data_IF_580128108387
#
_entry.id   IF_580128108387
#
_cell.length_a   1.000
_cell.length_b   1.000
_cell.length_c   1.000
_cell.angle_alpha   90.00
_cell.angle_beta   90.00
_cell.angle_gamma   90.00
#
_symmetry.space_group_name_H-M   'P 1'
#
loop_
_entity.id
_entity.type
_entity.pdbx_description
1 polymer ?
#
# COMPACT_ATOMS: atom_id res chain seq x y z
N UNK A 1 16.56 -18.87 -8.01
CA UNK A 1 14.97 -19.64 -7.20
C UNK A 1 15.14 -19.13 -5.94
N UNK A 2 16.10 -19.50 -4.86
CA UNK A 2 16.00 -19.30 -3.07
C UNK A 2 15.84 -17.52 -3.38
N UNK A 3 17.17 -17.18 -3.62
CA UNK A 3 17.48 -15.33 -3.62
C UNK A 3 16.55 -14.48 -4.22
N UNK A 4 15.93 -14.39 -5.11
CA UNK A 4 14.66 -14.07 -5.65
C UNK A 4 13.01 -13.97 -4.78
N UNK A 5 12.90 -14.91 -4.35
CA UNK A 5 11.82 -15.17 -3.47
C UNK A 5 12.24 -14.90 -2.02
N UNK A 6 13.49 -14.46 -1.64
CA UNK A 6 13.99 -13.79 -0.41
C UNK A 6 13.15 -12.41 -0.88
N UNK A 7 14.08 -11.59 -1.62
CA UNK A 7 14.08 -10.11 -2.37
C UNK A 7 12.62 -10.01 -2.43
N UNK A 8 11.61 -10.78 -2.98
CA UNK A 8 10.33 -10.60 -3.01
C UNK A 8 9.91 -10.32 -1.75
N UNK A 9 10.05 -11.78 -0.98
CA UNK A 9 9.38 -11.28 0.69
C UNK A 9 9.69 -9.72 1.15
N UNK A 10 11.03 -9.65 1.09
CA UNK A 10 11.82 -8.28 1.61
C UNK A 10 11.03 -7.20 0.98
N UNK A 11 10.75 -7.18 -0.23
CA UNK A 11 9.71 -5.85 -0.76
C UNK A 11 8.29 -5.71 -0.43
N UNK A 12 7.90 -7.06 -0.11
CA UNK A 12 6.49 -6.81 0.41
C UNK A 12 6.17 -6.41 1.62
N UNK A 13 7.56 -7.03 2.49
CA UNK A 13 7.10 -6.35 3.98
C UNK A 13 7.73 -5.26 4.51
N UNK A 14 8.71 -4.63 3.75
CA UNK A 14 8.39 -3.07 3.52
C UNK A 14 7.66 -2.34 2.84
N UNK A 15 7.12 -2.62 1.68
CA UNK A 15 6.04 -2.39 1.53
C UNK A 15 4.65 -2.35 2.63
N UNK A 16 4.48 -3.50 2.86
CA UNK A 16 3.60 -3.35 4.74
C UNK A 16 3.58 -2.08 5.64
N UNK A 17 5.00 -1.99 5.77
CA UNK A 17 5.57 -0.68 6.82
C UNK A 17 5.31 0.15 6.07
N UNK A 18 6.18 0.58 5.22
CA UNK A 18 4.98 2.03 4.33
C UNK A 18 4.16 2.34 4.17
N UNK A 19 2.91 1.22 3.85
CA UNK A 19 1.72 1.65 3.73
C UNK A 19 0.88 1.47 4.98
N UNK A 20 1.54 1.07 6.11
CA UNK A 20 0.88 1.16 7.18
C UNK A 20 0.99 2.14 7.79
N UNK A 21 2.34 3.03 7.77
CA UNK A 21 2.94 4.21 8.27
C UNK A 21 2.25 5.77 7.42
N UNK A 22 2.35 5.23 5.98
CA UNK A 22 0.99 6.35 5.46
C UNK A 22 0.15 6.16 6.04
N UNK A 23 -0.94 5.22 5.98
CA UNK A 23 -2.10 5.33 6.45
C UNK A 23 -1.95 5.98 8.30
N UNK A 24 -0.90 5.63 9.04
CA UNK A 24 -1.40 6.07 10.46
C UNK A 24 -0.95 7.90 10.73
N UNK A 25 0.26 8.19 10.10
CA UNK A 25 0.44 9.55 9.59
C UNK A 25 -0.06 10.69 9.42
N UNK A 26 -0.54 10.00 8.10
CA UNK A 26 -1.34 11.03 7.35
C UNK A 26 -2.94 10.63 7.43
N UNK A 27 -3.40 9.60 7.38
CA UNK A 27 -4.73 9.60 7.00
C UNK A 27 -5.50 9.63 9.10
N UNK A 28 -4.52 9.34 9.89
CA UNK A 28 -5.04 8.93 11.01
C UNK A 28 -5.60 10.93 12.15
N UNK A 29 -4.60 11.36 11.80
CA UNK A 29 -4.99 13.05 12.05
C UNK A 29 -5.97 13.72 10.77
N UNK A 30 -6.09 13.01 10.01
CA UNK A 30 -6.99 13.53 9.21
C UNK A 30 -8.58 13.68 9.99
N UNK A 31 -9.50 14.91 9.96
CA UNK A 31 -10.73 14.99 10.20
C UNK A 31 -10.90 15.74 9.76
N UNK A 32 -12.29 15.70 9.15
CA UNK A 32 -13.08 16.77 8.06
C UNK A 32 -14.06 17.18 9.54
N UNK A 33 -14.43 18.86 9.14
CA UNK A 33 -15.15 19.47 9.91
C UNK A 33 -15.77 20.47 8.95
N UNK A 34 -17.32 20.52 9.32
CA UNK A 34 -18.11 21.29 8.92
C UNK A 34 -19.36 21.14 8.12
N UNK A 35 -19.79 19.27 8.11
CA UNK A 35 -21.33 18.76 8.29
C UNK A 35 -21.89 18.20 9.42
N UNK A 36 -21.35 18.78 10.70
CA UNK A 36 -22.82 18.32 11.73
C UNK A 36 -22.03 16.98 11.89
N UNK A 37 -22.77 16.40 12.18
CA UNK A 37 -23.26 15.34 12.57
C UNK A 37 -22.85 14.01 11.70
N UNK A 38 -22.76 14.79 10.18
CA UNK A 38 -22.11 13.64 8.79
C UNK A 38 -20.64 13.56 9.00
N UNK A 39 -19.96 14.33 9.62
CA UNK A 39 -18.51 14.80 9.74
C UNK A 39 -17.51 13.12 10.13
N UNK A 40 -17.92 12.30 10.81
CA UNK A 40 -17.28 11.30 10.91
C UNK A 40 -17.99 10.22 10.19
N UNK A 41 -18.79 10.11 9.00
CA UNK A 41 -19.00 9.15 7.95
C UNK A 41 -18.60 9.38 6.89
N UNK A 42 -18.60 10.88 6.64
CA UNK A 42 -17.73 11.48 5.12
C UNK A 42 -16.14 11.04 5.48
N UNK A 43 -15.78 11.29 6.80
CA UNK A 43 -14.18 11.32 7.33
C UNK A 43 -13.91 10.02 7.23
N UNK A 44 -14.83 8.92 7.77
CA UNK A 44 -14.55 7.90 7.59
C UNK A 44 -14.34 7.38 5.64
N UNK A 45 -15.38 7.76 5.62
CA UNK A 45 -15.79 6.83 3.58
C UNK A 45 -14.54 7.34 3.12
N UNK A 46 -13.41 8.84 3.17
CA UNK A 46 -12.77 9.24 2.40
C UNK A 46 -11.49 8.32 2.55
N UNK A 47 -10.87 8.21 4.37
CA UNK A 47 -10.14 7.44 4.74
C UNK A 47 -10.07 5.53 4.04
N UNK A 48 -11.41 5.10 4.06
CA UNK A 48 -11.31 4.18 3.49
C UNK A 48 -11.26 3.58 1.74
N UNK A 49 -11.60 4.75 0.87
CA UNK A 49 -11.05 5.42 -0.40
C UNK A 49 -9.71 5.24 -0.47
N UNK A 50 -9.35 6.38 0.13
CA UNK A 50 -7.54 6.31 0.06
C UNK A 50 -6.83 4.93 0.45
N UNK A 51 -7.35 4.39 1.28
CA UNK A 51 -6.93 3.03 2.19
C UNK A 51 -6.83 2.13 0.41
N UNK A 52 -7.91 1.82 0.19
CA UNK A 52 -8.17 1.08 -0.96
C UNK A 52 -7.16 1.47 -2.15
N UNK A 53 -7.44 2.43 -2.38
CA UNK A 53 -6.51 3.35 -3.49
C UNK A 53 -5.19 2.68 -3.55
N UNK A 54 -4.17 2.86 -2.02
CA UNK A 54 -3.13 2.52 -1.68
C UNK A 54 -2.22 1.06 -1.49
N UNK A 55 -3.61 0.19 -1.48
CA UNK A 55 -3.58 -1.30 -1.55
C UNK A 55 -3.13 -1.46 -3.39
N UNK A 56 -4.33 -0.97 -4.07
CA UNK A 56 -4.16 -0.93 -5.54
C UNK A 56 -2.81 -0.67 -5.97
N UNK A 57 -2.06 0.67 -5.29
CA UNK A 57 -1.08 0.82 -6.16
C UNK A 57 0.03 -0.07 -5.44
N UNK A 58 -0.06 -0.54 -4.11
CA UNK A 58 0.78 -1.76 -3.72
C UNK A 58 1.06 -3.03 -4.58
N UNK A 59 -0.28 -3.78 -4.80
CA UNK A 59 -0.39 -4.51 -6.02
C UNK A 59 0.39 -4.60 -7.18
N UNK A 60 -0.05 -3.29 -7.98
CA UNK A 60 0.59 -2.93 -9.19
C UNK A 60 2.46 -2.87 -8.83
N UNK A 61 2.51 -1.95 -7.93
CA UNK A 61 4.42 -2.21 -7.80
C UNK A 61 4.76 -3.83 -7.11
N UNK A 62 4.04 -4.43 -6.67
CA UNK A 62 4.28 -6.52 -6.40
C UNK A 62 4.82 -6.82 -7.84
N UNK A 63 3.50 -6.77 -8.62
CA UNK A 63 3.43 -6.87 -9.87
C UNK A 63 4.71 -6.56 -10.61
N UNK A 64 5.03 -5.79 -11.15
CA UNK A 64 6.23 -5.00 -11.40
C UNK A 64 7.33 -5.73 -11.00
N UNK A 65 7.51 -5.34 -9.76
CA UNK A 65 9.04 -6.30 -9.30
C UNK A 65 9.13 -7.97 -9.32
N UNK A 66 8.23 -8.52 -9.16
CA UNK A 66 7.74 -10.02 -9.35
C UNK A 66 8.59 -10.11 -11.06
N UNK A 67 7.54 -9.11 -11.79
CA UNK A 67 8.29 -9.58 -12.87
C UNK A 67 9.49 -9.24 -13.40
N UNK A 68 10.03 -8.33 -13.06
CA UNK A 68 11.65 -7.55 -12.91
C UNK A 68 12.52 -8.92 -12.30
N UNK A 69 12.18 -9.72 -11.12
CA UNK A 69 12.87 -10.68 -10.28
C UNK A 69 12.92 -11.83 -11.06
N UNK A 70 11.90 -12.18 -11.74
CA UNK A 70 11.55 -13.41 -12.52
C UNK A 70 12.17 -13.16 -13.90
N UNK A 71 12.12 -12.16 -14.39
CA UNK A 71 12.80 -12.04 -15.88
C UNK A 71 14.23 -12.13 -16.19
N UNK A 72 15.00 -11.71 -14.60
CA UNK A 72 16.17 -11.44 -14.49
C UNK A 72 16.63 -13.00 -14.05
N UNK A 73 16.16 -14.06 -13.57
CA UNK A 73 16.45 -15.06 -13.27
C UNK A 73 16.45 -16.35 -14.32
N UNK A 74 15.46 -15.74 -15.59
CA UNK A 74 15.15 -16.72 -16.80
C UNK A 74 16.27 -16.24 -17.94
N UNK A 75 17.33 -15.31 -17.39
CA UNK A 75 18.32 -14.79 -18.59
C UNK A 75 19.64 -15.44 -18.21
N UNK A 76 19.96 -15.74 -17.02
CA UNK A 76 20.81 -16.33 -17.05
C UNK A 76 21.02 -17.95 -17.16
#
# INVERSE_FOLDING_TARGET
MKSGLFGFLFAMWVLIIIGGGILVTILGPISIFGFGELDLFITSVIKAIVALVLVVIWIFILLKIKNWIFKKELKL
#
